data_IF_397397361992
#
_entry.id   IF_397397361992
#
_cell.length_a   1.000
_cell.length_b   1.000
_cell.length_c   1.000
_cell.angle_alpha   90.00
_cell.angle_beta   90.00
_cell.angle_gamma   90.00
#
_symmetry.space_group_name_H-M   'P 1'
#
loop_
_entity.id
_entity.type
_entity.pdbx_description
1 polymer ?
#
# COMPACT_ATOMS: atom_id res chain seq x y z
N UNK A 1 -7.51 -18.66 10.30
CA UNK A 1 -6.02 -17.63 9.78
C UNK A 1 -6.90 -16.31 9.32
N UNK A 2 -7.17 -15.71 10.08
CA UNK A 2 -7.93 -14.69 9.41
C UNK A 2 -7.45 -13.34 10.30
N UNK A 3 -6.09 -13.17 10.81
CA UNK A 3 -5.40 -11.87 11.40
C UNK A 3 -5.24 -10.79 10.70
N UNK A 4 -5.02 -10.84 9.77
CA UNK A 4 -4.54 -9.21 8.40
C UNK A 4 -5.92 -8.51 8.35
N UNK A 5 -7.00 -8.75 8.10
CA UNK A 5 -8.29 -7.53 7.49
C UNK A 5 -8.63 -7.15 8.74
N UNK A 6 -8.69 -7.49 10.42
CA UNK A 6 -9.61 -7.21 11.02
C UNK A 6 -8.83 -6.39 11.67
N UNK A 7 -7.36 -5.74 11.78
CA UNK A 7 -6.45 -5.13 11.89
C UNK A 7 -6.43 -4.07 11.26
N UNK A 8 -6.38 -3.60 10.05
CA UNK A 8 -6.54 -2.73 9.15
C UNK A 8 -7.37 -1.17 9.46
N UNK A 9 -8.39 -1.72 9.95
CA UNK A 9 -8.82 -0.26 10.17
C UNK A 9 -9.19 0.32 11.35
N UNK A 10 -8.12 -0.42 12.46
CA UNK A 10 -7.75 0.19 13.90
C UNK A 10 -6.38 0.30 14.05
N UNK A 11 -5.64 -0.11 13.43
CA UNK A 11 -3.82 -0.68 13.94
C UNK A 11 -3.15 0.29 13.06
N UNK A 12 -3.43 0.52 12.06
CA UNK A 12 -2.97 1.30 10.99
C UNK A 12 -3.34 2.46 10.30
N UNK A 13 -3.24 3.67 11.10
CA UNK A 13 -3.88 4.73 10.41
C UNK A 13 -3.40 4.91 8.97
N UNK A 14 -4.43 5.23 7.85
CA UNK A 14 -3.97 5.97 6.86
C UNK A 14 -2.41 7.06 6.79
N UNK A 15 -2.64 7.77 7.85
CA UNK A 15 -2.29 9.34 8.11
C UNK A 15 -0.48 8.68 8.53
N UNK A 16 -0.37 7.57 8.73
CA UNK A 16 1.03 6.98 9.36
C UNK A 16 2.12 6.66 8.15
N UNK A 17 1.00 5.47 7.22
CA UNK A 17 1.29 4.98 6.04
C UNK A 17 1.80 6.61 4.77
N UNK A 18 1.09 7.31 4.99
CA UNK A 18 1.12 8.57 4.18
C UNK A 18 2.36 9.52 5.12
N UNK A 19 2.66 9.50 6.38
CA UNK A 19 4.23 9.95 6.49
C UNK A 19 5.50 9.04 6.56
N UNK A 20 5.47 7.99 6.37
CA UNK A 20 6.73 6.78 5.87
C UNK A 20 6.76 6.70 4.65
N UNK A 21 5.58 7.22 3.40
CA UNK A 21 5.97 7.21 2.52
C UNK A 21 6.84 8.11 2.05
N UNK A 22 6.35 9.96 2.34
CA UNK A 22 6.71 10.73 2.84
C UNK A 22 8.19 10.77 2.96
N UNK A 23 8.39 10.05 4.14
CA UNK A 23 10.16 9.81 4.68
C UNK A 23 10.86 9.18 3.87
N UNK A 24 10.55 7.82 2.88
CA UNK A 24 11.11 7.10 2.05
C UNK A 24 11.34 7.95 0.78
N UNK A 25 10.37 8.73 0.40
CA UNK A 25 10.92 9.81 -1.19
C UNK A 25 11.87 10.98 -0.29
N UNK A 26 11.50 11.38 0.47
CA UNK A 26 13.04 12.07 1.05
C UNK A 26 14.39 11.27 1.40
N UNK A 27 14.63 10.20 1.71
CA UNK A 27 15.59 9.21 1.83
C UNK A 27 16.12 9.02 0.07
N UNK A 28 15.19 8.31 -0.30
CA UNK A 28 15.40 8.32 -2.18
C UNK A 28 15.85 9.48 -2.77
N UNK A 29 15.44 10.91 -2.35
CA UNK A 29 16.07 11.95 -2.90
C UNK A 29 17.59 11.98 -2.15
N UNK A 30 17.50 12.01 -1.36
CA UNK A 30 18.98 12.35 -0.73
C UNK A 30 20.02 11.66 -1.17
N UNK A 31 19.72 10.26 -1.31
CA UNK A 31 20.59 9.16 -2.04
C UNK A 31 20.65 9.42 -3.28
N UNK A 32 19.69 9.63 -4.21
CA UNK A 32 20.28 10.67 -5.51
C UNK A 32 20.72 11.61 -5.95
N UNK A 33 20.91 12.64 -4.80
CA UNK A 33 22.09 13.69 -4.66
C UNK A 33 22.95 13.32 -4.43
N UNK A 34 23.13 12.40 -3.26
CA UNK A 34 24.55 12.07 -2.44
C UNK A 34 25.45 11.17 -3.82
N UNK A 35 24.47 10.28 -4.61
CA UNK A 35 24.70 9.74 -5.98
C UNK A 35 25.56 10.02 -6.99
N UNK A 36 24.98 11.83 -7.30
CA UNK A 36 24.98 12.38 -8.42
C UNK A 36 26.51 13.08 -8.33
N UNK A 37 26.78 13.54 -6.84
CA UNK A 37 27.79 14.08 -6.94
C UNK A 37 29.44 13.62 -6.20
N UNK A 38 28.80 12.42 -6.22
CA UNK A 38 29.74 11.34 -5.55
C UNK A 38 31.12 11.44 -6.53
N UNK A 39 32.09 11.81 -6.89
CA UNK A 39 33.96 11.76 -7.43
C UNK A 39 33.73 10.65 -7.43
N UNK A 40 33.52 9.63 -6.90
CA UNK A 40 34.13 7.87 -6.65
C UNK A 40 33.05 6.75 -7.67
N UNK A 41 32.16 7.56 -7.94
CA UNK A 41 31.79 7.23 -8.68
C UNK A 41 31.72 7.00 -10.11
N UNK A 42 32.05 5.94 -11.23
CA UNK A 42 32.01 6.25 -12.55
C UNK A 42 31.02 6.51 -13.10
N UNK A 43 30.81 7.21 -14.32
CA UNK A 43 29.83 7.84 -14.89
C UNK A 43 28.71 6.79 -15.22
N UNK A 44 29.24 5.98 -15.86
CA UNK A 44 28.36 4.54 -16.36
C UNK A 44 27.52 3.64 -15.26
N UNK A 45 28.82 3.79 -14.46
CA UNK A 45 27.73 3.22 -13.26
C UNK A 45 26.69 4.70 -12.27
N UNK A 46 27.16 5.58 -12.13
CA UNK A 46 26.34 6.65 -11.64
C UNK A 46 24.94 6.51 -12.59
N UNK A 47 24.87 6.09 -13.77
CA UNK A 47 23.86 6.14 -14.74
C UNK A 47 23.14 5.02 -14.37
N UNK A 48 23.79 3.64 -14.30
CA UNK A 48 22.78 2.73 -13.47
C UNK A 48 22.04 2.61 -12.59
N UNK A 49 23.04 3.22 -11.57
CA UNK A 49 22.40 3.52 -10.54
C UNK A 49 21.42 4.26 -10.36
N UNK A 50 21.15 5.36 -10.88
CA UNK A 50 20.09 6.60 -11.00
C UNK A 50 19.01 5.50 -11.62
N UNK A 51 19.08 4.80 -12.88
CA UNK A 51 18.12 4.12 -13.58
C UNK A 51 17.59 3.49 -12.21
N UNK A 52 18.27 2.13 -11.71
CA UNK A 52 17.61 1.87 -10.07
C UNK A 52 16.85 2.05 -9.31
N UNK A 53 17.43 2.98 -8.61
CA UNK A 53 16.67 3.97 -7.75
C UNK A 53 15.30 4.90 -8.49
N UNK A 54 15.51 4.95 -9.68
CA UNK A 54 14.09 5.44 -10.25
C UNK A 54 12.99 4.30 -10.14
N UNK A 55 13.33 3.16 -10.30
CA UNK A 55 12.49 1.91 -10.43
C UNK A 55 12.43 1.04 -9.16
N UNK A 56 12.52 1.70 -8.14
CA UNK A 56 12.07 1.36 -6.93
C UNK A 56 10.72 1.60 -6.81
N UNK A 57 10.01 0.26 -6.50
CA UNK A 57 8.65 0.20 -6.14
C UNK A 57 9.23 0.43 -4.06
N UNK A 58 8.06 1.48 -3.51
CA UNK A 58 7.90 0.72 -2.25
C UNK A 58 5.98 0.59 -1.99
N UNK A 59 6.84 -0.89 -0.83
CA UNK A 59 5.52 -0.93 -0.43
C UNK A 59 5.63 -0.63 1.12
N UNK A 60 4.19 -0.25 1.90
CA UNK A 60 4.15 0.41 3.04
C UNK A 60 2.88 0.24 3.70
N UNK A 61 2.52 -1.06 4.58
CA UNK A 61 1.84 -1.10 5.12
C UNK A 61 0.84 -2.11 4.67
N UNK A 62 -0.08 -2.04 4.14
CA UNK A 62 -1.13 -2.98 3.12
C UNK A 62 -1.62 -2.19 1.78
N UNK A 63 -1.38 -3.48 0.80
CA UNK A 63 -1.80 -3.22 -0.75
C UNK A 63 -3.26 -2.27 -0.58
N UNK A 64 -2.81 -1.29 -1.73
CA UNK A 64 -3.80 -0.27 -2.13
C UNK A 64 -5.16 -1.74 -2.26
N UNK A 65 -4.71 -2.73 -2.94
CA UNK A 65 -5.44 -3.98 -3.37
C UNK A 65 -6.37 -4.03 -2.09
N UNK A 66 -6.63 -4.42 -1.31
CA UNK A 66 -6.52 -4.74 0.66
C UNK A 66 -7.83 -3.70 0.63
N UNK A 67 -7.96 -2.24 0.20
CA UNK A 67 -8.85 -1.03 0.87
C UNK A 67 -10.21 -1.58 -0.53
N UNK A 68 -9.69 -2.15 -1.23
CA UNK A 68 -11.14 -2.37 -2.33
C UNK A 68 -11.66 -3.69 -1.83
N UNK A 69 -13.30 -3.63 -1.45
CA UNK A 69 -13.88 -4.53 -0.91
C UNK A 69 -14.71 -5.88 -1.80
N UNK A 70 -14.65 -4.87 -2.67
CA UNK A 70 -14.72 -6.05 -4.25
C UNK A 70 -13.81 -6.86 -4.30
N UNK A 71 -12.66 -6.43 -4.34
CA UNK A 71 -11.29 -7.51 -4.83
C UNK A 71 -11.18 -8.80 -3.56
N UNK A 72 -11.35 -8.09 -2.55
CA UNK A 72 -11.10 -8.74 -1.26
C UNK A 72 -12.25 -9.67 -1.33
N UNK A 73 -13.42 -9.21 -1.57
CA UNK A 73 -14.73 -10.38 -1.83
C UNK A 73 -14.11 -11.49 -2.75
N UNK A 74 -14.39 -11.20 -4.25
CA UNK A 74 -13.71 -11.94 -5.17
C UNK A 74 -12.29 -12.99 -5.14
N UNK A 75 -11.61 -12.56 -3.97
CA UNK A 75 -10.67 -13.65 -3.57
C UNK A 75 -10.92 -14.11 -2.61
N UNK A 76 -11.75 -14.25 -2.08
CA UNK A 76 -12.14 -14.97 -1.13
C UNK A 76 -13.39 -15.98 -1.57
N UNK A 77 -13.87 -15.69 -2.53
CA UNK A 77 -15.04 -16.57 -3.29
C UNK A 77 -14.38 -17.44 -4.16
N UNK A 78 -13.26 -16.92 -4.55
CA UNK A 78 -12.68 -17.77 -5.40
C UNK A 78 -11.92 -18.88 -4.92
N UNK A 79 -11.31 -18.47 -3.57
CA UNK A 79 -10.64 -19.25 -2.92
C UNK A 79 -11.18 -20.57 -1.97
N UNK A 80 -12.96 -21.22 -2.61
CA UNK A 80 -13.84 -21.78 -2.24
C UNK A 80 -13.78 -21.96 -0.77
N UNK A 81 -14.25 -20.33 -0.12
CA UNK A 81 -14.08 -19.83 1.17
C UNK A 81 -15.50 -20.75 1.57
N UNK A 82 -15.62 -22.32 2.74
CA UNK A 82 -16.50 -22.97 2.63
C UNK A 82 -18.09 -22.34 3.32
N UNK A 83 -17.86 -20.56 2.80
CA UNK A 83 -19.54 -20.51 3.01
C UNK A 83 -19.75 -18.77 2.22
N UNK A 84 -20.33 -18.96 1.49
CA UNK A 84 -20.92 -17.99 0.69
C UNK A 84 -21.85 -16.79 1.48
N UNK A 85 -22.42 -17.59 2.30
CA UNK A 85 -23.05 -16.90 3.20
C UNK A 85 -22.26 -16.58 4.68
N UNK A 86 -21.17 -16.65 4.85
CA UNK A 86 -20.30 -16.00 5.97
C UNK A 86 -20.50 -15.20 6.44
N UNK A 87 -20.56 -14.77 7.66
CA UNK A 87 -21.60 -13.56 8.15
C UNK A 87 -20.19 -12.56 7.76
N UNK A 88 -19.05 -12.77 8.03
CA UNK A 88 -17.51 -12.20 7.55
C UNK A 88 -17.30 -11.66 6.19
N UNK A 89 -18.19 -12.63 4.83
CA UNK A 89 -17.76 -11.92 3.49
C UNK A 89 -19.48 -10.57 3.19
N UNK A 90 -20.22 -10.53 4.37
CA UNK A 90 -21.58 -9.99 4.30
C UNK A 90 -21.32 -9.09 5.29
N UNK A 91 -20.58 -9.10 6.25
CA UNK A 91 -19.66 -7.88 6.45
C UNK A 91 -18.60 -6.53 6.16
N UNK A 92 -18.27 -7.36 5.32
CA UNK A 92 -17.10 -6.60 4.25
C UNK A 92 -18.37 -5.73 3.34
N UNK A 93 -19.17 -6.24 2.87
CA UNK A 93 -20.36 -5.68 1.76
C UNK A 93 -20.57 -4.81 1.99
N UNK A 94 -21.61 -5.08 3.58
CA UNK A 94 -21.83 -4.30 3.91
C UNK A 94 -21.31 -2.50 4.89
N UNK A 95 -20.28 -2.93 5.22
CA UNK A 95 -19.37 -2.01 5.68
C UNK A 95 -18.93 -1.02 4.21
N UNK A 96 -18.32 -1.45 3.36
CA UNK A 96 -17.81 -0.85 1.91
C UNK A 96 -18.89 0.39 1.40
N UNK A 97 -20.12 -0.38 1.35
CA UNK A 97 -21.60 0.40 1.08
C UNK A 97 -21.74 1.49 2.03
N UNK A 98 -21.06 1.87 3.16
CA UNK A 98 -21.33 2.65 4.17
C UNK A 98 -20.53 3.71 3.92
N UNK A 99 -18.99 3.79 3.40
CA UNK A 99 -18.17 4.60 3.19
C UNK A 99 -18.31 5.46 2.03
N UNK A 100 -19.23 4.52 0.86
CA UNK A 100 -19.60 5.43 -0.85
C UNK A 100 -21.08 6.22 -0.62
N UNK A 101 -21.73 5.94 0.67
CA UNK A 101 -22.77 7.15 0.98
C UNK A 101 -22.60 8.62 2.01
N UNK A 102 -21.31 8.42 2.53
CA UNK A 102 -20.74 9.39 3.18
C UNK A 102 -20.82 10.96 2.15
N UNK A 103 -21.38 12.04 2.28
CA UNK A 103 -20.83 13.29 1.84
C UNK A 103 -19.44 13.69 2.21
N UNK A 104 -18.85 14.11 1.28
CA UNK A 104 -17.51 14.23 1.29
C UNK A 104 -16.72 15.81 2.37
N UNK A 105 -16.06 15.59 3.53
CA UNK A 105 -15.97 16.50 4.52
C UNK A 105 -15.63 17.74 3.71
N UNK A 106 -16.34 18.94 4.03
CA UNK A 106 -16.30 20.11 3.72
C UNK A 106 -15.02 20.82 4.29
#
# INVERSE_FOLDING_TARGET
MCCGLANVGHAFSVYVIRQVLGMLRNITKQVESTMKFADWIDDHTRHLLLRKLTKIQHFVGYSDWLLNAHNVYEFYDMAGAPNRSSPFLRRLMTTSQRKLSMPPIK
#
